data_IF_821199549889
#
_entry.id   IF_821199549889
#
_cell.length_a   1.000
_cell.length_b   1.000
_cell.length_c   1.000
_cell.angle_alpha   90.00
_cell.angle_beta   90.00
_cell.angle_gamma   90.00
#
_symmetry.space_group_name_H-M   'P 1'
#
loop_
_entity.id
_entity.type
_entity.pdbx_description
1 polymer ?
#
# COMPACT_ATOMS: atom_id res chain seq x y z
N UNK A 1 -41.32 33.61 38.85
CA UNK A 1 -40.18 32.94 39.67
C UNK A 1 -38.66 31.79 38.77
N UNK A 2 -37.39 32.45 38.62
CA UNK A 2 -36.91 31.75 37.48
C UNK A 2 -35.78 30.83 38.75
N UNK A 3 -35.84 29.71 38.13
CA UNK A 3 -35.34 28.10 39.10
C UNK A 3 -33.44 28.45 38.13
N UNK A 4 -32.75 28.82 38.53
CA UNK A 4 -31.17 28.97 38.08
C UNK A 4 -30.73 27.57 38.15
N UNK A 5 -30.77 26.87 37.55
CA UNK A 5 -30.22 25.67 37.54
C UNK A 5 -28.55 25.78 37.52
N UNK A 6 -28.15 25.49 38.82
CA UNK A 6 -26.27 25.31 39.09
C UNK A 6 -25.88 23.87 38.56
N UNK A 7 -25.44 24.35 37.18
CA UNK A 7 -24.58 23.07 36.56
C UNK A 7 -23.41 22.86 37.91
N UNK A 8 -22.97 21.60 37.60
CA UNK A 8 -21.88 21.03 38.23
C UNK A 8 -20.81 20.91 37.43
N UNK A 9 -19.79 21.90 38.17
CA UNK A 9 -18.45 21.62 36.73
C UNK A 9 -17.70 20.12 36.87
N UNK A 10 -18.08 19.17 37.80
CA UNK A 10 -17.77 17.86 38.06
C UNK A 10 -18.42 17.03 37.76
N UNK A 11 -20.02 17.26 37.34
CA UNK A 11 -20.51 16.45 35.81
C UNK A 11 -20.37 16.50 34.54
N UNK A 12 -19.09 17.67 34.39
CA UNK A 12 -19.21 17.83 33.18
C UNK A 12 -17.80 16.86 32.58
N UNK A 13 -16.86 16.81 33.75
CA UNK A 13 -15.86 16.69 33.54
C UNK A 13 -15.50 15.05 33.42
N UNK A 14 -16.94 14.44 34.15
CA UNK A 14 -17.22 12.60 34.33
C UNK A 14 -17.91 12.78 33.03
N UNK A 15 -18.50 13.52 32.51
CA UNK A 15 -19.06 13.08 31.31
C UNK A 15 -18.35 13.18 29.81
N UNK A 16 -17.15 14.19 30.09
CA UNK A 16 -15.99 14.50 29.13
C UNK A 16 -15.37 12.92 29.21
N UNK A 17 -15.08 12.42 29.92
CA UNK A 17 -14.10 11.42 30.81
C UNK A 17 -14.65 10.09 29.99
N UNK A 18 -16.41 9.58 30.28
CA UNK A 18 -16.75 8.91 29.29
C UNK A 18 -16.75 9.01 28.46
N UNK A 19 -16.96 9.97 27.39
CA UNK A 19 -17.06 9.81 26.27
C UNK A 19 -15.51 9.64 25.63
N UNK A 20 -14.67 9.95 26.29
CA UNK A 20 -12.88 9.96 25.75
C UNK A 20 -12.80 8.39 25.84
N UNK A 21 -13.55 7.94 26.76
CA UNK A 21 -13.22 6.21 27.19
C UNK A 21 -14.21 5.28 26.42
N UNK A 22 -15.63 6.10 25.69
CA UNK A 22 -16.11 5.16 24.86
C UNK A 22 -15.26 5.22 23.33
N UNK A 23 -14.97 6.42 23.42
CA UNK A 23 -14.37 6.71 22.21
C UNK A 23 -12.77 5.58 21.95
N UNK A 24 -12.42 5.69 23.26
CA UNK A 24 -10.82 4.71 23.53
C UNK A 24 -11.21 3.13 23.42
N UNK A 25 -13.08 2.73 23.49
CA UNK A 25 -12.61 1.38 23.39
C UNK A 25 -13.07 1.43 22.10
N UNK A 26 -11.61 1.44 21.41
CA UNK A 26 -11.48 1.09 19.76
C UNK A 26 -11.42 -0.89 20.28
N UNK A 27 -12.24 -1.31 20.13
CA UNK A 27 -11.97 -2.80 20.34
C UNK A 27 -10.90 -3.67 19.68
N UNK A 28 -9.86 -3.82 20.47
CA UNK A 28 -9.33 -4.82 20.08
C UNK A 28 -9.79 -6.56 19.51
N UNK A 29 -10.51 -6.06 18.67
CA UNK A 29 -10.95 -7.12 17.69
C UNK A 29 -9.45 -7.89 17.28
N UNK A 30 -9.74 -9.19 16.92
CA UNK A 30 -8.65 -9.27 16.25
C UNK A 30 -9.19 -9.59 14.20
N UNK A 31 -8.52 -8.54 13.79
CA UNK A 31 -8.63 -8.53 12.67
C UNK A 31 -8.46 -9.94 11.43
N UNK A 32 -9.26 -10.37 11.29
CA UNK A 32 -9.38 -11.92 10.28
C UNK A 32 -9.75 -11.42 8.84
N UNK A 33 -8.77 -11.52 7.72
CA UNK A 33 -9.87 -10.78 6.60
C UNK A 33 -11.12 -11.51 6.50
N UNK A 34 -11.76 -12.35 6.31
CA UNK A 34 -12.59 -13.15 5.96
C UNK A 34 -13.89 -12.96 7.02
N UNK A 35 -13.92 -11.93 7.70
CA UNK A 35 -14.70 -11.18 8.17
C UNK A 35 -14.73 -9.67 7.83
N UNK A 36 -13.60 -9.05 7.06
CA UNK A 36 -14.35 -7.35 6.90
C UNK A 36 -14.98 -7.58 5.34
N UNK A 37 -15.23 -6.36 5.58
CA UNK A 37 -16.39 -6.45 4.34
C UNK A 37 -15.89 -5.90 3.29
N UNK A 38 -16.52 -5.22 2.06
CA UNK A 38 -15.74 -4.50 0.94
C UNK A 38 -14.94 -2.82 1.36
N UNK A 39 -15.43 -2.21 2.35
CA UNK A 39 -14.58 -1.10 2.51
C UNK A 39 -13.88 -0.87 3.76
N UNK A 40 -13.45 -2.05 4.24
CA UNK A 40 -12.21 -2.19 5.13
C UNK A 40 -11.17 -3.60 4.60
N UNK A 41 -11.37 -4.13 3.71
CA UNK A 41 -10.83 -5.34 2.87
C UNK A 41 -9.68 -4.88 2.62
N UNK A 42 -9.87 -4.12 1.67
CA UNK A 42 -8.51 -3.55 0.32
C UNK A 42 -7.42 -3.06 1.63
N UNK A 43 -5.96 -3.33 1.42
CA UNK A 43 -4.77 -2.68 2.21
C UNK A 43 -4.59 -3.07 3.63
N UNK A 44 -5.50 -3.76 4.20
CA UNK A 44 -5.89 -4.25 5.76
C UNK A 44 -4.74 -5.29 5.85
N UNK A 45 -4.45 -6.02 7.19
CA UNK A 45 -3.29 -6.95 7.46
C UNK A 45 -4.36 -7.63 8.40
N UNK A 46 -3.87 -9.02 8.36
CA UNK A 46 -5.10 -9.78 9.67
C UNK A 46 -4.07 -9.83 11.06
N UNK A 47 -4.84 -9.80 11.87
CA UNK A 47 -3.45 -9.99 13.17
C UNK A 47 -2.61 -11.26 13.30
N UNK A 48 -2.55 -12.59 12.14
CA UNK A 48 -1.45 -13.14 12.13
C UNK A 48 -0.40 -12.86 11.28
N UNK A 49 -0.70 -11.29 10.48
CA UNK A 49 0.77 -10.84 9.77
C UNK A 49 0.01 -10.79 7.83
N UNK A 50 -0.77 -11.36 7.41
CA UNK A 50 -1.14 -12.09 6.53
C UNK A 50 -2.12 -10.64 5.79
N UNK A 51 -1.62 -9.93 4.67
CA UNK A 51 -1.98 -9.32 4.05
C UNK A 51 -3.53 -9.34 3.41
N UNK A 52 -4.74 -8.99 3.72
CA UNK A 52 -6.19 -9.00 3.21
C UNK A 52 -6.12 -8.65 1.69
N UNK A 53 -6.92 -9.29 0.91
CA UNK A 53 -7.20 -9.10 -0.55
C UNK A 53 -8.40 -9.44 -1.01
N UNK A 54 -9.27 -8.19 -1.47
CA UNK A 54 -10.27 -8.41 -1.94
C UNK A 54 -10.69 -8.93 -3.10
N UNK A 55 -11.46 -10.27 -3.37
CA UNK A 55 -11.91 -11.47 -4.47
C UNK A 55 -13.05 -11.09 -4.99
N UNK A 56 -13.14 -11.46 -6.20
CA UNK A 56 -14.23 -10.96 -7.03
C UNK A 56 -15.06 -12.53 -7.88
N UNK A 57 -16.89 -13.24 -6.66
CA UNK A 57 -16.33 -14.71 -6.97
C UNK A 57 -17.99 -14.61 -7.79
N UNK A 58 -17.60 -15.08 -9.14
CA UNK A 58 -19.01 -15.18 -9.71
C UNK A 58 -20.12 -16.07 -8.93
N UNK A 59 -21.52 -15.69 -9.03
CA UNK A 59 -22.56 -16.73 -8.27
C UNK A 59 -23.31 -17.14 -9.62
N UNK A 60 -23.98 -18.80 -8.95
CA UNK A 60 -25.41 -18.50 -9.82
C UNK A 60 -26.17 -17.90 -10.35
N UNK A 61 -26.24 -17.83 -11.55
CA UNK A 61 -27.27 -16.06 -12.14
C UNK A 61 -26.60 -15.02 -12.46
N UNK A 62 -25.26 -14.77 -12.48
CA UNK A 62 -24.70 -13.09 -13.11
C UNK A 62 -24.29 -12.62 -12.54
N UNK A 63 -24.59 -12.64 -10.82
CA UNK A 63 -24.81 -12.15 -9.90
C UNK A 63 -22.81 -12.23 -9.15
N UNK A 64 -22.72 -10.98 -8.95
CA UNK A 64 -20.72 -10.63 -8.64
C UNK A 64 -20.91 -10.24 -6.81
N UNK A 65 -20.50 -11.47 -6.21
CA UNK A 65 -20.02 -11.29 -4.78
C UNK A 65 -18.67 -11.11 -4.72
N UNK A 66 -18.13 -9.56 -3.73
CA UNK A 66 -17.02 -9.53 -3.41
C UNK A 66 -16.48 -10.40 -1.68
N UNK A 67 -15.45 -10.96 -1.87
CA UNK A 67 -14.93 -11.77 -0.69
C UNK A 67 -13.63 -11.44 -0.07
N UNK A 68 -13.62 -10.94 0.77
CA UNK A 68 -11.87 -11.05 1.51
C UNK A 68 -11.88 -12.22 2.19
N UNK A 69 -10.37 -12.08 1.97
CA UNK A 69 -9.72 -13.50 2.24
C UNK A 69 -7.86 -13.20 2.59
N UNK A 70 -7.54 -13.85 3.26
CA UNK A 70 -6.25 -13.61 3.61
C UNK A 70 -5.30 -14.07 2.58
N UNK A 71 -4.58 -13.27 1.97
CA UNK A 71 -3.79 -13.41 0.97
C UNK A 71 -1.74 -14.40 1.62
N UNK A 72 -0.94 -14.57 0.49
CA UNK A 72 -0.19 -15.89 1.42
C UNK A 72 1.16 -14.14 1.34
N UNK A 73 0.59 -12.82 1.36
CA UNK A 73 2.01 -12.17 1.27
C UNK A 73 1.96 -11.79 2.96
N UNK A 74 3.08 -11.75 3.06
CA UNK A 74 2.86 -11.22 4.43
C UNK A 74 3.40 -9.87 5.03
N UNK A 75 3.30 -9.21 5.73
CA UNK A 75 3.40 -7.88 5.94
C UNK A 75 3.78 -7.62 7.44
N UNK A 76 5.42 -7.95 7.24
CA UNK A 76 6.62 -8.16 8.40
C UNK A 76 6.34 -7.13 9.42
N UNK A 77 6.03 -5.84 9.32
CA UNK A 77 5.67 -4.74 10.28
C UNK A 77 4.28 -4.49 10.74
N UNK A 78 3.26 -5.10 10.34
CA UNK A 78 2.04 -4.88 10.62
C UNK A 78 0.86 -5.89 10.82
N UNK A 79 0.20 -6.28 11.60
CA UNK A 79 -0.22 -7.26 12.73
C UNK A 79 -1.63 -6.21 12.87
N UNK A 80 -2.90 -6.59 12.42
CA UNK A 80 -4.45 -6.19 13.36
C UNK A 80 -4.51 -4.93 12.34
N UNK A 81 -3.67 -4.07 11.55
CA UNK A 81 -3.81 -2.94 10.93
C UNK A 81 -5.70 -2.91 9.71
N UNK A 82 -5.96 -2.46 9.62
CA UNK A 82 -6.75 -1.32 8.82
C UNK A 82 -6.38 -0.20 8.72
N UNK A 83 -6.18 -0.16 7.31
CA UNK A 83 -5.49 1.27 6.66
C UNK A 83 -6.44 2.09 6.95
N UNK A 84 -6.07 3.28 6.59
CA UNK A 84 -7.58 4.44 6.84
C UNK A 84 -8.02 4.97 5.64
N UNK A 85 -8.93 5.24 5.42
CA UNK A 85 -9.79 5.92 4.19
C UNK A 85 -8.69 7.83 3.69
N UNK A 86 -7.92 8.43 4.43
CA UNK A 86 -6.70 9.44 4.09
C UNK A 86 -5.94 8.84 3.48
N UNK A 87 -5.45 7.40 3.87
CA UNK A 87 -4.15 6.84 3.14
C UNK A 87 -4.01 6.21 2.17
N UNK A 88 -5.75 5.49 2.07
CA UNK A 88 -6.10 5.03 0.45
C UNK A 88 -6.08 6.05 -0.69
N UNK A 89 -6.60 7.40 -0.29
CA UNK A 89 -6.32 8.20 -0.91
C UNK A 89 -5.39 9.17 -1.86
N UNK A 90 -4.72 9.49 -0.18
CA UNK A 90 -3.23 10.04 -0.56
C UNK A 90 -2.43 9.02 -0.92
N UNK A 91 -2.65 8.12 -1.45
CA UNK A 91 -1.64 7.00 -2.33
C UNK A 91 -2.76 6.76 -3.33
N UNK A 92 -3.93 7.52 -4.04
CA UNK A 92 -4.22 6.97 -5.19
C UNK A 92 -5.01 5.37 -5.62
N UNK A 93 -5.32 4.91 -4.35
CA UNK A 93 -5.82 3.85 -4.16
C UNK A 93 -7.36 3.45 -4.36
N UNK A 94 -7.94 2.65 -4.25
CA UNK A 94 -9.30 2.30 -3.90
C UNK A 94 -9.88 1.27 -3.33
N UNK A 95 -10.48 1.56 -2.13
CA UNK A 95 -11.18 0.06 -1.44
C UNK A 95 -11.64 -1.58 -2.09
N UNK A 96 -12.05 -0.59 -3.61
CA UNK A 96 -12.77 -1.84 -4.33
C UNK A 96 -11.72 -2.63 -5.42
N UNK A 97 -10.42 -2.33 -5.33
CA UNK A 97 -9.65 -3.03 -5.82
C UNK A 97 -9.38 -4.11 -5.61
N UNK A 98 -9.42 -5.12 -6.49
CA UNK A 98 -9.30 -6.55 -6.51
C UNK A 98 -8.02 -6.87 -6.45
N UNK A 99 -7.41 -7.77 -5.86
CA UNK A 99 -6.13 -8.75 -5.85
C UNK A 99 -5.01 -7.83 -5.22
N UNK A 100 -4.03 -7.85 -5.36
CA UNK A 100 -2.73 -7.43 -5.16
C UNK A 100 -1.75 -7.31 -6.04
N UNK A 101 -1.71 -5.87 -6.87
CA UNK A 101 -0.83 -6.27 -8.24
C UNK A 101 0.48 -5.11 -8.08
N UNK A 102 1.66 -5.05 -8.80
CA UNK A 102 2.23 -4.31 -9.54
C UNK A 102 2.20 -3.56 -10.51
N UNK A 103 1.18 -3.41 -11.21
CA UNK A 103 0.61 -3.18 -12.54
C UNK A 103 0.48 -1.82 -12.16
N UNK A 104 0.02 -1.25 -11.22
CA UNK A 104 -0.57 0.26 -11.00
C UNK A 104 1.32 0.97 -11.15
N UNK A 105 1.90 0.43 -10.72
CA UNK A 105 3.37 1.29 -10.59
C UNK A 105 4.13 1.65 -12.44
N UNK A 106 3.05 1.17 -13.38
CA UNK A 106 2.98 1.54 -14.70
C UNK A 106 2.41 3.01 -14.68
N UNK A 107 1.36 3.44 -14.16
CA UNK A 107 0.56 4.07 -14.52
C UNK A 107 1.29 5.70 -13.64
N UNK A 108 1.78 6.67 -14.43
CA UNK A 108 2.08 7.98 -13.66
C UNK A 108 0.84 8.53 -12.74
N UNK A 109 -0.07 8.43 -13.01
CA UNK A 109 -0.67 8.78 -12.22
C UNK A 109 -0.56 8.62 -10.72
N UNK A 110 -0.66 7.24 -10.55
CA UNK A 110 -0.58 6.40 -9.55
C UNK A 110 0.61 6.66 -8.81
N UNK A 111 1.72 6.37 -9.20
CA UNK A 111 3.39 6.58 -8.71
C UNK A 111 3.33 8.10 -8.26
N UNK A 112 2.64 9.13 -9.06
CA UNK A 112 2.93 10.36 -8.22
C UNK A 112 1.98 10.58 -7.05
N UNK A 113 1.15 9.84 -7.06
CA UNK A 113 0.20 9.43 -5.20
C UNK A 113 0.90 9.07 -4.56
N UNK A 114 1.08 7.74 -4.77
CA UNK A 114 2.48 6.93 -4.47
C UNK A 114 3.59 7.87 -3.69
N UNK A 115 3.91 8.82 -4.49
CA UNK A 115 5.54 9.00 -4.54
C UNK A 115 5.49 10.81 -3.72
N UNK A 116 4.03 10.84 -3.21
CA UNK A 116 4.00 12.08 -2.58
C UNK A 116 3.93 12.17 -1.48
N UNK A 117 4.16 13.06 -0.69
CA UNK A 117 4.79 13.40 0.78
C UNK A 117 3.56 13.09 1.39
N UNK A 118 2.34 12.87 1.06
CA UNK A 118 1.29 12.61 2.29
C UNK A 118 1.02 11.03 1.99
N UNK A 119 1.51 10.27 0.75
CA UNK A 119 1.49 9.23 0.78
C UNK A 119 2.53 8.09 1.30
N UNK A 120 4.03 8.62 1.66
CA UNK A 120 5.35 8.12 1.81
C UNK A 120 5.48 8.39 3.14
N UNK A 121 5.17 9.63 3.58
CA UNK A 121 5.51 9.92 5.03
C UNK A 121 4.30 9.20 5.66
N UNK A 122 3.20 9.08 5.26
CA UNK A 122 1.93 9.01 6.19
C UNK A 122 1.43 7.49 6.29
N UNK A 123 1.35 6.81 5.47
CA UNK A 123 0.87 5.27 4.88
C UNK A 123 1.42 4.45 4.61
N UNK A 124 2.22 3.58 5.93
CA UNK A 124 3.66 3.08 5.75
C UNK A 124 3.57 1.43 5.47
N UNK A 125 2.07 1.08 5.90
CA UNK A 125 1.72 0.02 5.14
C UNK A 125 1.51 -0.36 4.00
N UNK A 126 0.98 1.03 3.42
CA UNK A 126 0.88 1.21 1.66
C UNK A 126 2.05 1.15 1.18
N UNK A 127 2.83 1.89 1.65
CA UNK A 127 4.13 2.52 1.27
C UNK A 127 5.08 0.86 1.18
N UNK A 128 5.40 0.13 2.48
CA UNK A 128 5.68 -0.81 2.78
C UNK A 128 4.90 -2.37 1.40
N UNK A 129 3.92 -2.34 1.34
CA UNK A 129 3.31 -2.89 0.08
C UNK A 129 3.77 -2.83 -0.94
N UNK A 130 3.72 -1.45 -1.49
CA UNK A 130 4.29 -1.36 -3.29
C UNK A 130 6.16 -1.22 -3.23
N UNK A 131 6.51 -0.95 -1.91
CA UNK A 131 7.97 -1.39 -2.06
C UNK A 131 7.92 -2.41 -2.52
N UNK A 132 7.71 -3.38 -1.48
CA UNK A 132 8.06 -4.79 -2.02
C UNK A 132 7.51 -5.35 -3.49
N UNK A 133 6.22 -4.49 -3.38
CA UNK A 133 6.18 -5.20 -5.27
C UNK A 133 6.73 -4.53 -5.95
N UNK A 134 7.41 -3.79 -6.07
CA UNK A 134 8.00 -2.91 -6.58
C UNK A 134 9.52 -3.88 -6.93
N UNK A 135 10.27 -3.99 -5.93
CA UNK A 135 11.34 -5.20 -5.37
C UNK A 135 11.00 -6.11 -6.38
N UNK A 136 10.17 -6.83 -6.07
CA UNK A 136 9.59 -8.37 -6.84
C UNK A 136 9.62 -8.12 -8.47
N UNK A 137 9.59 -6.76 -9.14
CA UNK A 137 9.73 -6.72 -10.60
C UNK A 137 10.86 -5.85 -10.58
N UNK A 138 12.06 -5.64 -9.61
CA UNK A 138 13.19 -5.34 -9.68
C UNK A 138 13.53 -4.08 -10.04
N UNK A 139 12.56 -3.19 -9.19
CA UNK A 139 12.38 -2.12 -9.55
C UNK A 139 12.54 -1.55 -8.29
N UNK A 140 13.66 -0.36 -7.90
CA UNK A 140 13.69 0.05 -6.32
C UNK A 140 12.73 1.44 -6.49
N UNK A 141 11.86 1.14 -5.74
CA UNK A 141 10.73 2.51 -5.77
C UNK A 141 10.73 3.87 -5.11
N UNK A 142 12.01 4.05 -3.92
CA UNK A 142 12.72 5.19 -3.60
C UNK A 142 13.37 5.96 -5.28
N UNK A 143 14.13 5.08 -6.33
CA UNK A 143 14.60 5.83 -7.13
C UNK A 143 13.50 5.80 -7.78
N UNK A 144 12.63 5.06 -8.28
CA UNK A 144 11.10 5.83 -9.24
C UNK A 144 10.73 7.07 -8.92
N UNK A 145 10.58 6.65 -7.56
CA UNK A 145 9.96 8.05 -7.11
C UNK A 145 11.15 9.13 -7.36
N UNK A 146 12.11 9.12 -7.02
CA UNK A 146 13.40 10.54 -7.79
C UNK A 146 13.12 10.58 -8.55
N UNK A 147 13.16 9.71 -9.47
CA UNK A 147 13.09 9.90 -11.09
C UNK A 147 11.85 10.67 -11.96
N UNK A 148 10.60 10.30 -11.10
CA UNK A 148 9.43 10.58 -10.91
C UNK A 148 9.46 12.49 -10.64
N UNK A 149 9.71 12.95 -9.88
CA UNK A 149 9.94 14.28 -9.10
C UNK A 149 10.80 15.12 -10.08
N UNK A 150 12.14 14.46 -10.56
CA UNK A 150 12.82 15.00 -11.57
C UNK A 150 12.50 15.43 -12.97
N UNK A 151 11.81 14.21 -13.73
CA UNK A 151 11.42 14.50 -14.60
C UNK A 151 10.59 13.02 -15.09
N UNK A 152 9.01 13.56 -14.99
CA UNK A 152 7.93 12.49 -14.91
C UNK A 152 7.97 11.69 -16.50
N UNK A 153 8.11 11.76 -17.06
CA UNK A 153 7.96 11.46 -18.46
C UNK A 153 9.28 10.33 -18.87
N UNK A 154 10.48 10.68 -18.22
CA UNK A 154 11.38 9.56 -18.25
C UNK A 154 11.43 8.53 -18.04
N UNK A 155 10.99 9.00 -16.01
CA UNK A 155 10.62 7.54 -15.45
C UNK A 155 10.12 6.87 -16.25
N UNK A 156 8.76 7.31 -16.43
CA UNK A 156 8.20 6.27 -16.66
C UNK A 156 8.40 5.43 -18.05
N UNK A 157 9.39 5.97 -18.73
CA UNK A 157 9.67 5.04 -20.30
C UNK A 157 10.60 4.14 -19.55
N UNK A 158 11.47 4.34 -18.62
CA UNK A 158 12.10 3.84 -18.18
C UNK A 158 11.85 2.06 -17.45
N UNK A 159 10.98 2.51 -16.80
CA UNK A 159 9.77 0.97 -16.23
C UNK A 159 9.35 0.08 -17.31
N UNK A 160 9.10 1.02 -18.30
CA UNK A 160 8.40 0.11 -19.44
C UNK A 160 9.32 -0.51 -20.63
N UNK A 161 10.67 -0.09 -20.39
CA UNK A 161 11.72 -0.38 -21.42
C UNK A 161 12.50 -1.26 -20.65
N UNK A 162 12.50 -1.45 -19.16
CA UNK A 162 13.35 -2.17 -18.44
C UNK A 162 13.12 -2.87 -17.56
N UNK A 163 12.86 -4.23 -17.27
CA UNK A 163 13.07 -4.76 -16.08
C UNK A 163 14.52 -4.71 -15.39
N UNK A 164 14.35 -3.48 -14.76
CA UNK A 164 15.63 -2.45 -14.57
C UNK A 164 16.50 -3.48 -13.39
N UNK A 165 17.00 -4.74 -13.50
CA UNK A 165 17.74 -5.29 -12.40
C UNK A 165 19.23 -3.88 -12.31
N UNK A 166 18.72 -3.29 -11.22
CA UNK A 166 19.65 -2.22 -10.54
C UNK A 166 21.01 -3.28 -9.73
N UNK A 167 22.42 -3.21 -10.57
CA UNK A 167 22.91 -3.53 -9.55
C UNK A 167 23.42 -2.50 -8.30
N UNK A 168 23.90 -3.28 -7.28
CA UNK A 168 24.20 -2.00 -5.94
C UNK A 168 25.51 -1.30 -6.65
N UNK A 169 25.38 0.47 -6.77
CA UNK A 169 26.33 1.22 -7.01
C UNK A 169 27.50 0.90 -5.59
N UNK A 170 29.13 0.49 -5.96
CA UNK A 170 29.96 0.43 -5.32
C UNK A 170 30.84 1.57 -6.12
N UNK A 171 31.72 2.08 -5.13
CA UNK A 171 32.57 2.80 -5.70
C UNK A 171 34.01 2.23 -5.94
N UNK A 172 34.50 2.82 -7.17
CA UNK A 172 35.67 2.80 -7.43
C UNK A 172 36.70 2.41 -8.95
N UNK A 173 37.00 3.31 -9.77
CA UNK A 173 38.00 4.05 -10.60
C UNK A 173 37.84 2.54 -11.56
N UNK A 174 38.03 3.03 -12.60
CA UNK A 174 37.80 2.59 -14.11
C UNK A 174 38.73 1.16 -14.10
N UNK A 175 38.29 0.61 -15.19
CA UNK A 175 39.01 -0.63 -16.04
C UNK A 175 38.12 -1.01 -16.86
N UNK A 176 38.75 -0.76 -18.44
CA UNK A 176 37.49 -1.36 -19.64
C UNK A 176 38.03 -2.45 -19.59
N UNK A 177 36.81 -3.41 -19.54
CA UNK A 177 36.31 -4.79 -20.43
C UNK A 177 36.27 -4.90 -21.52
N UNK A 178 36.89 -5.08 -22.25
CA UNK A 178 36.52 -5.07 -23.81
C UNK A 178 36.09 -7.16 -23.84
N UNK A 179 34.89 -7.03 -24.47
CA UNK A 179 34.20 -8.47 -24.52
C UNK A 179 34.16 -8.58 -26.05
N UNK A 180 35.20 -9.72 -25.80
CA UNK A 180 34.82 -10.36 -27.74
C UNK A 180 33.65 -11.19 -27.93
N UNK A 181 33.04 -10.56 -28.93
CA UNK A 181 32.36 -11.95 -29.37
C UNK A 181 32.41 -13.30 -30.23
N UNK A 182 31.57 -14.11 -29.88
CA UNK A 182 31.80 -15.48 -30.29
C UNK A 182 31.27 -15.14 -31.65
N UNK A 183 31.99 -16.32 -32.92
CA UNK A 183 31.80 -16.19 -34.19
C UNK A 183 30.50 -17.38 -34.76
N UNK A 184 30.09 -16.95 -35.71
CA UNK A 184 28.55 -17.61 -35.78
C UNK A 184 28.93 -18.54 -36.96
N UNK A 185 28.43 -19.60 -36.61
CA UNK A 185 28.49 -21.21 -37.24
C UNK A 185 27.85 -20.94 -38.64
N UNK A 186 28.27 -21.79 -39.93
CA UNK A 186 27.21 -21.23 -40.98
C UNK A 186 26.57 -22.59 -41.13
N UNK A 187 25.59 -22.24 -42.91
CA UNK A 187 24.53 -22.74 -42.80
C UNK A 187 24.53 -24.09 -43.41
N UNK A 188 23.63 -25.39 -42.97
CA UNK A 188 23.06 -26.51 -43.86
C UNK A 188 22.04 -25.83 -44.34
#
# INVERSE_FOLDING_TARGET
MATSSKSNPTSYFTFFLILFFSYASCALGEVVCEKLDQSTCAYSVSSSGMRCVLEKHAQRGGREKHVCRASEIEAKRFRGWIEKDECVEACGLDRTSLGISSDSLLEARFTEKLCSAQCSGGCPNILHLYFNLAAAEGVFLPKLCEARQANPRRAMAEIRSSGLALAPAGPTSGEVFVASSPPSEPPM
#
